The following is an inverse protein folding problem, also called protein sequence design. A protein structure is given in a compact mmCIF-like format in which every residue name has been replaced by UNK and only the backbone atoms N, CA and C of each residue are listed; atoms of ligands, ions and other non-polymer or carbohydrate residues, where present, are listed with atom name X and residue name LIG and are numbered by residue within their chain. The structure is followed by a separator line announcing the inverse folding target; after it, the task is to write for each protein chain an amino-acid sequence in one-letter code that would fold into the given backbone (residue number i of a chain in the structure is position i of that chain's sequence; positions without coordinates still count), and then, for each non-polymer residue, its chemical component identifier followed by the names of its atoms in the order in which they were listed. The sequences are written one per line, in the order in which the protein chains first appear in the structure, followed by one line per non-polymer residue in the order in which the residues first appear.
data_IF_280943287636
#
_entry.id   IF_280943287636
#
_cell.length_a   1.000
_cell.length_b   1.000
_cell.length_c   1.000
_cell.angle_alpha   90.00
_cell.angle_beta   90.00
_cell.angle_gamma   90.00
#
_symmetry.space_group_name_H-M   'P 1'
#
loop_
_entity.id
_entity.type
_entity.pdbx_description
1 polymer ?
#
# COMPACT_ATOMS: atom_id res chain seq x y z
N UNK A 1 0.68 1.00 9.78
CA UNK A 1 0.69 2.40 9.28
C UNK A 1 1.57 2.45 7.81
N UNK A 2 0.88 2.80 6.79
CA UNK A 2 1.70 2.49 5.92
C UNK A 2 2.01 3.41 5.02
N UNK A 3 2.88 3.95 3.94
CA UNK A 3 3.72 4.80 4.06
C UNK A 3 3.94 4.36 2.31
N UNK A 4 4.14 5.38 1.54
CA UNK A 4 5.16 5.71 0.15
C UNK A 4 6.28 4.49 0.26
N UNK A 5 6.23 3.76 -0.96
CA UNK A 5 7.10 2.46 -0.82
C UNK A 5 6.85 1.32 0.02
N UNK A 6 6.10 1.03 0.94
CA UNK A 6 5.72 -0.06 1.34
C UNK A 6 5.32 -0.90 0.64
N UNK A 7 6.40 -2.61 1.32
CA UNK A 7 6.33 -3.60 0.21
C UNK A 7 4.77 -4.39 1.50
N UNK A 8 3.79 -4.59 0.69
CA UNK A 8 3.08 -5.49 1.21
C UNK A 8 2.76 -7.08 1.02
N UNK A 9 2.28 -8.00 1.51
CA UNK A 9 1.88 -8.93 1.43
C UNK A 9 0.42 -9.26 1.00
N UNK A 10 -0.09 -9.65 -0.39
CA UNK A 10 -1.61 -9.81 -0.47
C UNK A 10 -2.29 -11.02 0.15
N UNK A 11 -3.17 -10.77 1.06
CA UNK A 11 -3.75 -11.93 1.58
C UNK A 11 -5.18 -12.32 0.72
N UNK A 12 -5.26 -12.37 -0.35
CA UNK A 12 -6.39 -12.83 -1.28
C UNK A 12 -5.78 -14.02 -2.61
N UNK A 13 -6.98 -14.16 -3.46
CA UNK A 13 -6.61 -15.15 -3.91
C UNK A 13 -6.63 -14.31 -5.77
N UNK A 14 -6.43 -13.11 -5.75
CA UNK A 14 -6.05 -12.81 -7.12
C UNK A 14 -4.62 -12.95 -7.35
N UNK A 15 -4.11 -13.88 -7.07
CA UNK A 15 -2.73 -14.25 -7.64
C UNK A 15 -1.68 -13.12 -7.48
N UNK A 16 -1.46 -12.20 -7.09
CA UNK A 16 -0.29 -11.20 -6.84
C UNK A 16 -0.08 -11.84 -5.13
N UNK A 17 1.61 -11.93 -4.80
CA UNK A 17 1.77 -12.19 -3.83
C UNK A 17 2.03 -11.00 -3.12
N UNK A 18 3.04 -9.76 -3.66
CA UNK A 18 3.53 -8.68 -3.12
C UNK A 18 3.18 -7.37 -3.49
N UNK A 19 2.74 -6.24 -2.90
CA UNK A 19 2.18 -5.29 -3.84
C UNK A 19 2.79 -3.72 -2.92
N UNK A 20 3.77 -2.97 -3.58
CA UNK A 20 4.50 -1.90 -3.49
C UNK A 20 2.55 -0.69 -3.29
N UNK A 21 3.04 0.31 -2.56
CA UNK A 21 2.35 1.55 -1.96
C UNK A 21 2.50 2.55 -2.65
N UNK A 22 2.44 2.87 -3.55
CA UNK A 22 2.50 4.32 -4.61
C UNK A 22 2.72 5.11 -3.69
N UNK A 23 0.95 5.37 -3.45
CA UNK A 23 0.22 6.23 -2.87
C UNK A 23 -0.47 5.84 -1.96
N UNK A 24 -0.48 7.04 -0.39
CA UNK A 24 -1.89 6.58 0.46
C UNK A 24 -2.71 7.62 0.11
N UNK A 25 -4.48 7.13 0.08
CA UNK A 25 -5.52 8.47 -0.67
C UNK A 25 -5.55 8.64 0.61
N UNK A 26 -6.66 10.26 0.74
CA UNK A 26 -7.17 10.92 1.74
C UNK A 26 -6.25 11.99 2.32
N UNK A 27 -6.15 12.84 1.56
CA UNK A 27 -5.96 14.34 1.61
C UNK A 27 -4.83 14.60 1.51
N UNK A 28 -3.69 15.59 1.25
CA UNK A 28 -2.65 16.60 0.72
C UNK A 28 -1.55 16.12 2.13
N UNK A 29 -1.86 16.13 3.17
CA UNK A 29 -1.20 16.37 4.54
C UNK A 29 -0.88 14.79 5.02
N UNK A 30 -1.66 13.60 4.31
CA UNK A 30 -1.55 12.08 4.83
C UNK A 30 0.37 11.85 5.05
N UNK A 31 0.34 11.80 5.99
CA UNK A 31 1.70 11.47 6.59
C UNK A 31 1.98 9.99 6.69
N UNK A 32 0.82 9.14 7.33
CA UNK A 32 1.14 7.86 6.75
C UNK A 32 -0.58 6.81 6.88
#
# INVERSE_FOLDING_TARGET
MIQQESMLEVADNSGAKRVLCIKVLGGSKRKY
#
